data_IF_608050024229
#
_entry.id   IF_608050024229
#
_cell.length_a   1.000
_cell.length_b   1.000
_cell.length_c   1.000
_cell.angle_alpha   90.00
_cell.angle_beta   90.00
_cell.angle_gamma   90.00
#
_symmetry.space_group_name_H-M   'P 1'
#
loop_
_entity.id
_entity.type
_entity.pdbx_description
1 polymer ?
#
# COMPACT_ATOMS: atom_id res chain seq x y z
N UNK A 1 -8.48 -20.20 4.35
CA UNK A 1 -7.47 -19.40 3.46
C UNK A 1 -7.27 -18.36 4.03
N UNK A 2 -6.45 -17.80 4.49
CA UNK A 2 -4.83 -18.08 4.74
C UNK A 2 -4.61 -16.70 5.97
N UNK A 3 -4.76 -16.94 7.06
CA UNK A 3 -4.56 -15.86 8.01
C UNK A 3 -3.47 -16.28 8.17
N UNK A 4 -2.56 -16.79 7.96
CA UNK A 4 -0.86 -16.74 8.42
C UNK A 4 -0.51 -15.42 7.08
N UNK A 5 -1.24 -15.36 5.85
CA UNK A 5 -0.46 -14.18 4.81
C UNK A 5 -0.83 -12.75 5.76
N UNK A 6 -1.84 -13.03 6.37
CA UNK A 6 -2.53 -11.71 6.65
C UNK A 6 -1.21 -11.36 7.99
N UNK A 7 -0.87 -12.28 9.00
CA UNK A 7 0.47 -12.33 9.69
C UNK A 7 1.48 -12.17 9.30
N UNK A 8 2.04 -12.42 8.08
CA UNK A 8 2.92 -12.35 7.39
C UNK A 8 2.76 -10.40 6.80
N UNK A 9 1.93 -10.22 6.08
CA UNK A 9 1.28 -8.88 5.81
C UNK A 9 2.12 -7.65 7.22
N UNK A 10 1.19 -8.30 8.12
CA UNK A 10 1.55 -7.20 9.34
C UNK A 10 3.01 -7.02 9.88
N UNK A 11 3.65 -8.67 9.72
CA UNK A 11 5.14 -8.43 10.47
C UNK A 11 5.92 -7.62 9.69
N UNK A 12 5.56 -7.97 8.10
CA UNK A 12 6.13 -7.04 7.14
C UNK A 12 5.79 -5.36 7.70
N UNK A 13 4.53 -4.97 7.83
CA UNK A 13 4.55 -3.63 7.71
C UNK A 13 4.80 -3.14 8.99
N UNK A 14 5.10 -3.98 10.19
CA UNK A 14 6.00 -3.73 11.40
C UNK A 14 7.10 -3.98 11.46
N UNK A 15 7.61 -4.47 11.02
CA UNK A 15 9.46 -4.37 10.91
C UNK A 15 9.51 -3.82 9.21
N UNK A 16 8.95 -2.84 8.57
CA UNK A 16 9.32 -2.00 7.85
C UNK A 16 9.82 -0.76 8.69
N UNK A 17 11.08 -0.24 7.95
CA UNK A 17 12.40 0.57 8.32
C UNK A 17 11.46 1.67 7.89
N UNK A 18 11.93 3.07 8.56
CA UNK A 18 11.21 4.33 7.79
C UNK A 18 11.43 4.46 6.31
N UNK A 19 12.99 4.09 5.80
CA UNK A 19 13.36 3.85 4.50
C UNK A 19 12.44 3.06 3.86
N UNK A 20 11.89 2.14 4.06
CA UNK A 20 11.07 1.10 3.17
C UNK A 20 9.72 1.36 3.20
N UNK A 21 9.21 2.18 4.41
CA UNK A 21 7.89 3.06 4.31
C UNK A 21 8.16 4.20 3.30
N UNK A 22 9.42 4.84 2.87
CA UNK A 22 9.75 5.99 2.09
C UNK A 22 9.77 5.05 0.41
N UNK A 23 10.25 4.38 0.40
CA UNK A 23 10.45 3.25 -0.94
C UNK A 23 8.93 2.75 -1.03
N UNK A 24 8.06 2.46 -0.48
CA UNK A 24 6.68 1.92 -0.42
C UNK A 24 5.67 3.01 -0.67
N UNK A 25 5.70 4.17 -0.12
CA UNK A 25 4.97 5.45 -0.12
C UNK A 25 5.31 6.21 -1.72
N UNK A 26 6.35 6.06 -2.21
CA UNK A 26 6.79 6.17 -3.36
C UNK A 26 6.17 5.44 -4.80
N UNK A 27 5.99 3.91 -4.34
CA UNK A 27 5.27 3.12 -5.18
C UNK A 27 4.40 3.20 -5.24
N UNK A 28 3.13 3.19 -4.40
CA UNK A 28 2.31 3.77 -3.97
C UNK A 28 1.57 5.48 -4.65
N UNK A 29 2.43 6.12 -4.76
CA UNK A 29 2.29 7.58 -5.36
C UNK A 29 2.42 7.23 -6.88
N UNK A 30 3.11 6.63 -7.65
CA UNK A 30 3.31 5.68 -8.83
C UNK A 30 1.95 5.21 -9.42
N UNK A 31 1.60 4.01 -8.13
CA UNK A 31 0.57 3.10 -8.29
C UNK A 31 -0.75 4.31 -8.51
N UNK A 32 -0.69 5.34 -8.00
CA UNK A 32 -1.78 6.08 -7.99
C UNK A 32 -1.77 7.07 -9.59
N UNK A 33 -0.10 7.14 -9.49
CA UNK A 33 -0.74 8.05 -10.95
C UNK A 33 -0.94 7.26 -12.22
N UNK A 34 -1.12 5.51 -11.83
CA UNK A 34 -1.21 4.46 -12.77
C UNK A 34 -2.63 4.27 -12.41
N UNK A 35 -3.28 4.55 -11.35
CA UNK A 35 -4.96 4.48 -11.19
C UNK A 35 -5.46 5.59 -11.80
N UNK A 36 -5.13 6.80 -11.83
CA UNK A 36 -5.53 7.72 -12.53
C UNK A 36 -5.67 7.66 -13.93
N UNK A 37 -4.76 6.88 -14.44
CA UNK A 37 -4.81 6.68 -16.14
C UNK A 37 -6.21 5.57 -16.87
N UNK A 38 -6.58 4.61 -15.37
CA UNK A 38 -7.52 3.85 -15.56
C UNK A 38 -8.74 4.16 -15.14
N UNK A 39 -10.06 3.76 -16.06
CA UNK A 39 -10.77 4.32 -16.09
C UNK A 39 -11.56 3.56 -14.64
N UNK A 40 -11.03 3.04 -13.64
CA UNK A 40 -11.65 1.83 -12.65
C UNK A 40 -11.95 2.69 -11.49
N UNK A 41 -12.90 2.97 -10.85
CA UNK A 41 -12.83 3.45 -9.80
C UNK A 41 -12.02 2.97 -8.33
N UNK A 42 -12.25 1.40 -8.51
CA UNK A 42 -12.00 1.01 -7.44
C UNK A 42 -10.38 0.95 -7.18
N UNK A 43 -9.51 1.21 -8.48
CA UNK A 43 -7.90 1.30 -8.08
C UNK A 43 -7.61 2.52 -7.28
N UNK A 44 -8.30 3.68 -7.95
CA UNK A 44 -7.98 4.83 -6.97
C UNK A 44 -8.33 4.70 -5.13
N UNK A 45 -9.49 3.75 -5.16
CA UNK A 45 -9.76 4.01 -3.56
C UNK A 45 -8.85 2.64 -3.02
N UNK A 46 -8.24 1.71 -3.44
CA UNK A 46 -7.52 0.93 -3.19
C UNK A 46 -5.90 0.93 -2.82
N UNK A 47 -5.57 2.04 -3.88
CA UNK A 47 -4.47 2.52 -3.30
C UNK A 47 -4.20 3.57 -2.29
N UNK A 48 -5.88 4.80 -2.22
CA UNK A 48 -6.09 5.12 -0.91
C UNK A 48 -5.74 4.92 0.18
N UNK A 49 -6.40 3.54 0.34
CA UNK A 49 -6.39 2.83 1.59
C UNK A 49 -5.25 2.37 1.92
N UNK A 50 -4.02 1.67 0.87
CA UNK A 50 -2.52 1.51 1.04
C UNK A 50 -2.24 2.64 1.17
N UNK A 51 -2.52 3.69 1.19
CA UNK A 51 -1.79 4.99 1.61
C UNK A 51 -1.56 4.68 3.24
N UNK A 52 -3.21 4.69 3.01
CA UNK A 52 -3.36 4.82 4.74
C UNK A 52 -3.26 3.83 6.26
N UNK A 53 -2.67 2.35 5.24
CA UNK A 53 -2.31 1.89 6.14
C UNK A 53 -0.81 1.47 6.02
N UNK A 54 0.11 2.26 5.22
CA UNK A 54 1.26 1.61 5.42
C UNK A 54 2.32 2.74 5.77
N UNK A 55 0.89 4.74 5.71
CA UNK A 55 2.01 5.58 6.13
C UNK A 55 0.97 6.37 7.27
N UNK A 56 -0.06 5.96 7.51
CA UNK A 56 -1.14 6.07 8.67
C UNK A 56 -1.62 7.69 8.60
N UNK A 57 -1.48 7.96 6.90
CA UNK A 57 -1.91 9.48 7.09
C UNK A 57 -3.17 9.03 6.07
#
# INVERSE_FOLDING_TARGET
MHEWIFKLIGLVIGVVSPELRTGVARLLDKLEEQAKRTANPWDDILVAMLKQIMTGK
#
